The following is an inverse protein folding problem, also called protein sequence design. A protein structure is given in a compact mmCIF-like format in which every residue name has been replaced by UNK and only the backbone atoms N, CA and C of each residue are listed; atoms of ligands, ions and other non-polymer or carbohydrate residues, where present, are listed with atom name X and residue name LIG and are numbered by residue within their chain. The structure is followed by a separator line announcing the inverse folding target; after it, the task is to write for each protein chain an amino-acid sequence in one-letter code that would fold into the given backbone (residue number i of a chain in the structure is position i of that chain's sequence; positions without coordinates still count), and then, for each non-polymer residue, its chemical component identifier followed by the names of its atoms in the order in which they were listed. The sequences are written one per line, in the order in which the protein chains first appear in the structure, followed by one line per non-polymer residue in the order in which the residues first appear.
data_IF_021516151591
#
_entry.id   IF_021516151591
#
_cell.length_a   1.000
_cell.length_b   1.000
_cell.length_c   1.000
_cell.angle_alpha   90.00
_cell.angle_beta   90.00
_cell.angle_gamma   90.00
#
_symmetry.space_group_name_H-M   'P 1'
#
loop_
_entity.id
_entity.type
_entity.pdbx_description
1 polymer ?
#
# COMPACT_ATOMS: atom_id res chain seq x y z
N UNK A 1 43.95 14.80 -11.52
CA UNK A 1 44.16 13.32 -12.01
C UNK A 1 43.04 12.84 -11.42
N UNK A 2 42.63 11.93 -11.45
CA UNK A 2 41.82 10.91 -11.44
C UNK A 2 40.87 10.43 -9.79
N UNK A 3 39.71 10.92 -10.45
CA UNK A 3 38.04 10.00 -9.35
C UNK A 3 38.24 8.91 -9.83
N UNK A 4 37.54 8.24 -8.34
CA UNK A 4 37.08 6.82 -8.67
C UNK A 4 35.90 6.53 -8.02
N UNK A 5 35.06 6.38 -8.90
CA UNK A 5 33.61 5.70 -8.73
C UNK A 5 33.41 4.95 -8.19
N UNK A 6 32.60 4.81 -6.95
CA UNK A 6 31.87 3.45 -6.82
C UNK A 6 30.28 3.68 -6.04
N UNK A 7 29.82 3.12 -7.37
CA UNK A 7 28.59 3.32 -7.46
C UNK A 7 28.20 2.15 -6.60
N UNK A 8 27.31 1.74 -5.68
CA UNK A 8 26.40 0.57 -5.29
C UNK A 8 25.19 0.46 -5.78
N UNK A 9 25.10 -0.50 -6.36
CA UNK A 9 23.61 -1.18 -7.01
C UNK A 9 22.95 -1.76 -5.85
N UNK A 10 21.70 -1.48 -6.11
CA UNK A 10 20.77 -2.11 -5.03
C UNK A 10 19.46 -1.95 -5.94
N UNK A 11 19.06 -2.11 -7.13
CA UNK A 11 17.62 -2.62 -7.77
C UNK A 11 16.77 -3.67 -7.11
N UNK A 12 15.78 -2.79 -6.70
CA UNK A 12 14.47 -3.43 -6.31
C UNK A 12 13.38 -3.14 -7.19
N UNK A 13 13.10 -4.39 -7.87
CA UNK A 13 12.59 -4.58 -8.86
C UNK A 13 11.16 -4.60 -8.45
N UNK A 14 10.50 -3.42 -8.79
CA UNK A 14 8.97 -3.46 -8.51
C UNK A 14 8.25 -3.06 -9.77
N UNK A 15 7.75 -4.92 -10.37
CA UNK A 15 7.01 -4.97 -11.03
C UNK A 15 5.91 -3.98 -11.55
N UNK A 16 6.01 -3.49 -12.63
CA UNK A 16 4.94 -2.86 -13.20
C UNK A 16 3.65 -4.20 -13.59
N UNK A 17 2.68 -4.34 -13.21
CA UNK A 17 1.72 -4.81 -14.13
C UNK A 17 0.49 -3.71 -14.69
N UNK A 18 0.56 -3.31 -15.84
CA UNK A 18 -0.68 -2.49 -16.44
C UNK A 18 -1.86 -3.21 -16.87
N UNK A 19 -3.11 -3.04 -16.35
CA UNK A 19 -4.24 -3.91 -17.00
C UNK A 19 -4.86 -2.72 -17.61
N UNK A 20 -5.61 -2.57 -18.71
CA UNK A 20 -6.70 -2.17 -19.57
C UNK A 20 -7.55 -2.97 -19.86
N UNK A 21 -8.91 -3.15 -19.06
CA UNK A 21 -9.65 -4.27 -19.70
C UNK A 21 -11.24 -2.81 -20.17
N UNK A 22 -11.37 -3.28 -20.82
CA UNK A 22 -12.66 -2.62 -21.99
C UNK A 22 -13.96 -3.53 -21.35
N UNK A 23 -14.76 -2.89 -20.41
CA UNK A 23 -15.89 -3.83 -20.51
C UNK A 23 -16.70 -3.77 -22.19
N UNK A 24 -17.38 -5.39 -22.25
CA UNK A 24 -18.22 -5.12 -23.18
C UNK A 24 -19.44 -6.43 -22.89
N UNK A 25 -21.02 -5.73 -22.52
CA UNK A 25 -21.85 -6.74 -21.93
C UNK A 25 -21.70 -7.42 -23.59
N UNK A 26 -22.52 -8.93 -23.58
CA UNK A 26 -23.26 -9.72 -24.19
C UNK A 26 -23.77 -10.48 -23.45
N UNK A 27 -25.09 -10.32 -23.86
CA UNK A 27 -26.13 -11.87 -22.74
C UNK A 27 -26.25 -12.34 -23.70
N UNK A 28 -26.33 -13.99 -23.99
CA UNK A 28 -26.32 -15.07 -24.87
C UNK A 28 -26.88 -16.04 -24.22
N UNK A 29 -27.62 -16.98 -23.56
CA UNK A 29 -28.45 -18.09 -23.29
C UNK A 29 -27.95 -19.28 -23.72
N UNK A 30 -27.36 -20.40 -23.32
CA UNK A 30 -27.76 -21.53 -24.00
C UNK A 30 -27.44 -22.59 -23.14
N UNK A 31 -27.92 -23.77 -22.49
CA UNK A 31 -27.40 -24.96 -21.47
C UNK A 31 -26.97 -25.63 -22.73
N UNK A 32 -25.93 -26.47 -21.96
CA UNK A 32 -25.55 -28.26 -22.06
C UNK A 32 -24.90 -28.26 -20.87
N UNK A 33 -26.25 -29.46 -20.06
CA UNK A 33 -25.57 -30.50 -19.26
C UNK A 33 -23.99 -31.23 -19.76
N UNK A 34 -22.81 -31.07 -18.66
CA UNK A 34 -21.69 -32.22 -18.76
C UNK A 34 -21.41 -32.13 -17.26
N UNK A 35 -21.56 -33.52 -16.69
CA UNK A 35 -21.46 -34.00 -15.26
C UNK A 35 -19.85 -34.05 -15.85
N UNK A 36 -19.02 -33.46 -14.45
CA UNK A 36 -17.40 -34.04 -13.92
C UNK A 36 -18.22 -33.35 -12.97
N UNK A 37 -18.00 -34.74 -12.05
CA UNK A 37 -17.84 -34.87 -10.39
C UNK A 37 -16.50 -33.96 -10.39
N UNK A 38 -16.13 -33.42 -9.98
CA UNK A 38 -14.65 -32.33 -9.59
C UNK A 38 -15.34 -32.41 -8.09
N UNK A 39 -14.56 -32.94 -7.07
CA UNK A 39 -14.29 -32.77 -5.86
C UNK A 39 -13.82 -32.02 -4.77
N UNK A 40 -14.65 -31.74 -4.19
CA UNK A 40 -14.44 -30.92 -2.65
C UNK A 40 -14.53 -29.04 -3.39
N UNK A 41 -15.12 -28.23 -2.49
CA UNK A 41 -15.48 -26.80 -2.18
C UNK A 41 -14.00 -26.20 -2.39
N UNK A 42 -13.66 -25.67 -3.54
CA UNK A 42 -12.79 -24.34 -3.38
C UNK A 42 -13.56 -23.45 -3.14
N UNK A 43 -13.60 -22.96 -2.32
CA UNK A 43 -14.83 -22.02 -1.16
C UNK A 43 -13.90 -21.14 -0.74
N UNK A 44 -13.49 -19.59 -0.83
CA UNK A 44 -12.99 -18.49 -0.45
C UNK A 44 -13.48 -18.00 0.69
N UNK A 45 -13.12 -18.38 1.81
CA UNK A 45 -13.61 -17.87 3.16
C UNK A 45 -15.22 -17.04 2.87
N UNK A 46 -15.64 -17.06 3.79
CA UNK A 46 -16.89 -15.73 4.05
C UNK A 46 -16.64 -14.94 4.69
N UNK A 47 -16.49 -13.45 3.56
CA UNK A 47 -16.23 -12.53 3.87
C UNK A 47 -16.38 -11.63 5.15
N UNK A 48 -16.15 -10.93 6.03
CA UNK A 48 -16.98 -10.11 6.96
C UNK A 48 -18.00 -9.28 6.53
N UNK A 49 -19.05 -9.00 7.56
CA UNK A 49 -19.72 -7.70 6.80
C UNK A 49 -18.98 -6.58 7.70
N UNK A 50 -18.80 -5.21 6.91
CA UNK A 50 -18.16 -3.90 7.21
C UNK A 50 -19.11 -3.02 7.02
N UNK A 51 -18.88 -2.07 8.11
CA UNK A 51 -19.63 -0.17 7.55
C UNK A 51 -18.60 0.71 6.22
N UNK A 52 -17.80 0.28 6.18
CA UNK A 52 -17.10 1.24 5.27
C UNK A 52 -17.63 1.08 3.64
N UNK A 53 -17.64 2.52 3.36
CA UNK A 53 -18.21 2.69 1.99
C UNK A 53 -17.22 2.47 1.19
N UNK A 54 -16.14 1.93 1.45
CA UNK A 54 -14.88 1.44 0.59
C UNK A 54 -13.72 0.64 0.87
N UNK A 55 -13.35 -0.34 0.95
CA UNK A 55 -12.00 -1.15 1.40
C UNK A 55 -11.00 -2.00 1.01
N UNK A 56 -9.82 -2.34 1.47
CA UNK A 56 -9.16 -3.70 1.02
C UNK A 56 -8.50 -3.99 2.29
N UNK A 57 -8.46 -5.02 2.04
CA UNK A 57 -6.99 -6.11 2.54
C UNK A 57 -5.92 -6.96 1.70
N UNK A 58 -5.28 -6.65 1.96
CA UNK A 58 -4.12 -7.28 0.96
C UNK A 58 -2.82 -7.81 1.71
N UNK A 59 -2.19 -8.91 1.03
CA UNK A 59 -1.14 -9.25 1.70
C UNK A 59 -0.27 -8.47 1.17
N UNK A 60 0.73 -7.80 1.88
CA UNK A 60 1.91 -6.89 1.77
C UNK A 60 3.03 -7.69 0.74
N UNK A 61 3.43 -8.70 0.92
CA UNK A 61 4.64 -9.32 0.13
C UNK A 61 4.46 -9.85 -1.40
N UNK A 62 2.73 -10.59 -1.14
CA UNK A 62 2.51 -11.35 -2.46
C UNK A 62 1.38 -10.22 -3.16
N UNK A 63 0.98 -9.04 -2.43
CA UNK A 63 0.09 -8.17 -3.26
C UNK A 63 -1.30 -8.76 -3.17
N UNK A 64 -1.44 -10.29 -2.87
CA UNK A 64 -2.80 -11.00 -2.68
C UNK A 64 -4.24 -10.00 -2.53
N UNK A 65 -5.16 -9.66 -3.18
CA UNK A 65 -6.03 -9.04 -2.21
C UNK A 65 -7.07 -9.98 -1.67
N UNK A 66 -7.30 -10.51 -0.68
CA UNK A 66 -7.57 -11.15 0.48
C UNK A 66 -9.15 -10.87 0.73
N UNK A 67 -9.25 -9.53 0.57
CA UNK A 67 -11.31 -8.75 0.61
C UNK A 67 -10.93 -7.36 -0.40
N UNK A 68 -12.22 -7.65 -0.43
CA UNK A 68 -11.73 -5.51 -1.73
C UNK A 68 -14.36 -5.53 -1.05
N UNK A 69 -13.87 -4.12 -1.20
CA UNK A 69 -15.41 -3.21 -1.44
C UNK A 69 -14.89 -2.27 -1.58
N UNK A 70 -15.87 -1.82 -2.84
CA UNK A 70 -15.74 -0.87 -4.10
C UNK A 70 -14.10 -0.32 -3.73
N UNK A 71 -13.00 -1.08 -3.78
CA UNK A 71 -11.85 -0.53 -3.49
C UNK A 71 -10.86 0.19 -5.10
N UNK A 72 -11.72 0.27 -5.84
CA UNK A 72 -11.08 0.89 -6.85
C UNK A 72 -11.90 2.28 -6.94
N UNK A 73 -13.24 2.67 -5.89
CA UNK A 73 -13.32 3.76 -6.05
C UNK A 73 -12.81 5.27 -5.67
N UNK A 74 -13.11 6.58 -6.13
CA UNK A 74 -12.50 6.89 -6.41
C UNK A 74 -13.14 7.78 -4.64
N UNK A 75 -11.80 8.37 -3.63
CA UNK A 75 -12.33 8.26 -2.42
C UNK A 75 -11.36 9.74 -2.07
N UNK A 76 -11.45 10.78 -1.55
CA UNK A 76 -10.61 11.63 -0.46
C UNK A 76 -9.89 10.84 0.53
N UNK A 77 -8.52 10.77 0.52
CA UNK A 77 -7.55 10.44 1.32
C UNK A 77 -7.73 10.98 2.45
N UNK A 78 -7.91 12.73 3.04
CA UNK A 78 -7.81 12.94 3.96
C UNK A 78 -6.25 12.77 4.68
N UNK A 79 -5.87 12.88 5.31
CA UNK A 79 -4.62 12.70 6.26
C UNK A 79 -3.83 11.36 6.16
N UNK A 80 -4.60 10.80 5.08
CA UNK A 80 -3.89 9.25 4.81
C UNK A 80 -2.55 9.16 3.77
N UNK A 81 -2.85 10.81 3.20
CA UNK A 81 -1.90 11.48 2.29
C UNK A 81 -0.72 11.47 2.58
N UNK A 82 -0.32 11.83 4.23
CA UNK A 82 1.10 11.55 4.76
C UNK A 82 1.70 10.71 4.68
N UNK A 83 1.01 9.32 4.83
CA UNK A 83 1.78 8.26 4.59
C UNK A 83 3.10 8.47 2.74
N UNK A 84 2.16 8.88 1.74
CA UNK A 84 3.05 9.59 0.93
C UNK A 84 4.27 10.18 0.57
N UNK A 85 3.98 11.63 1.68
CA UNK A 85 4.66 12.98 1.77
C UNK A 85 5.62 11.81 2.96
N UNK A 86 5.20 11.19 4.16
CA UNK A 86 6.82 10.66 4.90
C UNK A 86 7.47 9.27 4.08
N UNK A 87 6.99 9.11 3.17
CA UNK A 87 7.67 7.86 2.40
C UNK A 87 9.02 8.90 1.04
N UNK A 88 8.65 9.70 1.07
CA UNK A 88 9.35 10.52 0.02
C UNK A 88 10.29 11.60 0.95
N UNK A 89 9.57 11.76 2.01
CA UNK A 89 10.95 12.45 2.42
C UNK A 89 11.95 11.82 3.43
N UNK A 90 12.07 10.74 3.35
CA UNK A 90 12.23 9.68 3.92
C UNK A 90 13.28 8.70 2.94
N UNK A 91 12.78 8.64 1.17
CA UNK A 91 13.31 8.42 0.08
C UNK A 91 14.44 9.31 -0.43
N UNK A 92 14.20 11.09 -0.01
CA UNK A 92 15.23 12.01 -0.41
C UNK A 92 15.70 12.92 0.41
N UNK A 93 16.08 12.34 1.71
CA UNK A 93 16.75 13.41 2.78
C UNK A 93 17.53 11.76 3.53
N UNK A 94 18.02 12.75 4.56
CA UNK A 94 18.55 12.14 5.86
C UNK A 94 17.82 12.24 6.87
N UNK A 95 17.86 12.04 8.18
CA UNK A 95 16.87 12.07 9.30
C UNK A 95 17.47 13.47 9.80
N UNK A 96 18.72 13.52 9.63
CA UNK A 96 19.33 14.24 9.98
C UNK A 96 19.50 15.96 9.80
N UNK A 97 18.83 16.17 8.59
CA UNK A 97 18.72 17.18 7.74
C UNK A 97 17.50 18.10 9.11
N UNK A 98 18.24 19.47 8.60
CA UNK A 98 17.21 20.60 9.49
C UNK A 98 16.05 21.39 8.39
N UNK A 99 14.78 21.43 8.80
CA UNK A 99 13.78 21.66 8.19
C UNK A 99 14.09 23.06 8.52
N UNK A 100 13.94 23.92 7.76
CA UNK A 100 13.70 25.92 8.26
C UNK A 100 12.13 26.23 7.92
N UNK A 101 11.08 26.33 8.60
CA UNK A 101 9.49 26.19 8.15
C UNK A 101 9.67 27.68 7.86
N UNK A 102 9.26 28.02 6.57
CA UNK A 102 8.63 29.50 6.12
C UNK A 102 7.41 29.40 6.52
N UNK A 103 6.96 30.74 6.48
CA UNK A 103 5.80 31.51 6.57
C UNK A 103 4.53 31.03 6.27
N UNK A 104 5.04 30.79 5.14
CA UNK A 104 3.79 29.74 4.56
C UNK A 104 3.42 28.29 5.17
N UNK A 105 4.18 27.49 5.43
CA UNK A 105 4.14 26.28 6.34
C UNK A 105 3.60 26.80 7.66
N UNK A 106 3.95 27.21 7.94
CA UNK A 106 3.46 27.76 9.62
C UNK A 106 1.96 28.37 9.62
N UNK A 107 1.35 28.59 8.01
CA UNK A 107 -0.08 29.16 8.11
C UNK A 107 -0.71 28.42 7.66
N UNK A 108 0.10 27.31 6.74
CA UNK A 108 -0.65 26.26 6.16
C UNK A 108 -1.98 25.43 6.88
N UNK A 109 -2.64 25.79 8.18
CA UNK A 109 -3.45 25.09 8.69
C UNK A 109 -4.05 25.93 8.94
N UNK A 110 -5.67 25.48 9.51
CA UNK A 110 -6.67 25.85 10.01
C UNK A 110 -6.59 25.85 11.30
N UNK A 111 -6.86 26.59 12.28
CA UNK A 111 -7.23 26.73 14.10
C UNK A 111 -7.27 25.23 14.56
N UNK A 112 -7.92 24.92 14.22
CA UNK A 112 -8.93 23.72 14.48
C UNK A 112 -8.31 22.21 13.90
N UNK A 113 -7.79 22.37 12.68
CA UNK A 113 -6.72 21.21 12.06
C UNK A 113 -5.58 20.72 12.55
N UNK A 114 -5.46 19.86 12.51
CA UNK A 114 -4.23 19.00 13.65
C UNK A 114 -2.81 19.52 12.65
N UNK A 115 -2.00 20.15 13.99
CA UNK A 115 -0.60 21.02 14.04
C UNK A 115 -0.12 20.64 15.24
N UNK A 116 0.93 20.95 15.07
CA UNK A 116 2.12 21.00 16.26
C UNK A 116 2.41 22.95 17.23
N UNK A 117 1.72 23.67 16.54
CA UNK A 117 1.87 24.85 16.40
C UNK A 117 2.99 25.47 16.52
N UNK A 118 3.77 24.89 15.29
CA UNK A 118 4.78 25.35 14.47
C UNK A 118 5.20 26.69 14.33
N UNK A 119 6.15 27.51 14.17
CA UNK A 119 6.77 28.55 13.85
C UNK A 119 7.26 28.83 12.52
N UNK A 120 7.14 30.48 12.35
CA UNK A 120 8.18 31.16 11.06
C UNK A 120 9.30 30.76 11.34
N UNK A 121 10.52 30.48 11.10
CA UNK A 121 11.92 30.31 11.26
C UNK A 121 12.01 29.19 12.17
N UNK A 122 11.25 28.50 12.54
CA UNK A 122 11.10 27.11 13.37
C UNK A 122 12.03 26.02 12.59
N UNK A 123 13.04 25.18 13.76
CA UNK A 123 13.75 24.35 12.66
C UNK A 123 13.25 23.11 13.64
N UNK A 124 13.40 21.72 12.95
CA UNK A 124 13.21 20.47 13.56
C UNK A 124 14.06 19.71 12.47
N UNK A 125 14.53 19.00 12.95
CA UNK A 125 15.55 17.88 12.35
C UNK A 125 13.87 16.72 11.10
N UNK A 126 14.70 16.17 10.01
CA UNK A 126 13.57 15.41 9.37
C UNK A 126 12.73 14.32 10.19
N UNK A 127 13.66 13.50 11.03
CA UNK A 127 13.45 12.73 11.83
C UNK A 127 11.70 13.77 12.63
N UNK A 128 12.71 14.71 13.65
CA UNK A 128 11.13 15.33 14.16
C UNK A 128 10.38 15.27 13.32
N UNK A 129 10.33 15.97 12.33
CA UNK A 129 9.28 16.51 11.36
C UNK A 129 7.95 14.94 10.98
N UNK A 130 8.81 13.55 10.37
CA UNK A 130 8.39 13.01 10.91
C UNK A 130 7.34 12.23 11.58
N UNK A 131 7.96 12.62 12.76
CA UNK A 131 7.28 11.72 13.91
C UNK A 131 5.91 12.72 14.16
N UNK A 132 6.37 14.22 13.82
CA UNK A 132 5.42 14.90 14.02
C UNK A 132 4.19 14.82 13.12
N UNK A 133 4.66 14.28 11.54
CA UNK A 133 3.81 14.07 10.54
C UNK A 133 2.69 12.95 10.96
N UNK A 134 3.42 11.86 11.14
CA UNK A 134 2.63 10.64 11.50
C UNK A 134 1.64 10.42 13.12
N UNK A 135 2.34 11.25 13.79
CA UNK A 135 1.81 10.55 15.04
C UNK A 135 0.87 11.72 15.39
N UNK A 136 1.42 12.77 15.16
CA UNK A 136 0.27 14.10 15.53
C UNK A 136 -0.35 14.69 14.75
N UNK A 137 0.04 14.14 13.34
CA UNK A 137 -0.92 14.55 11.72
C UNK A 137 -0.72 16.00 11.42
N UNK A 138 0.55 16.63 11.94
CA UNK A 138 0.67 18.15 11.83
C UNK A 138 1.04 18.49 9.99
N UNK A 139 -0.01 19.33 9.77
CA UNK A 139 -0.17 19.65 8.32
C UNK A 139 0.36 20.49 8.20
N UNK A 140 1.29 21.73 8.98
CA UNK A 140 1.89 22.60 8.63
C UNK A 140 3.70 22.02 8.54
N UNK A 141 3.76 20.79 9.11
CA UNK A 141 4.73 20.29 9.46
C UNK A 141 5.11 19.51 7.82
N UNK A 142 4.01 18.72 7.13
CA UNK A 142 3.76 18.02 6.27
C UNK A 142 3.87 18.85 4.77
N UNK A 143 3.48 20.23 5.23
CA UNK A 143 4.13 21.63 4.65
C UNK A 143 5.17 21.36 3.98
N UNK A 144 5.83 21.91 5.22
CA UNK A 144 7.17 22.39 5.51
C UNK A 144 8.18 21.09 4.85
N UNK A 145 7.81 20.02 5.34
CA UNK A 145 8.83 18.44 4.53
C UNK A 145 8.72 18.64 3.11
N UNK A 146 7.76 19.26 2.71
CA UNK A 146 7.25 19.45 1.04
C UNK A 146 7.79 20.56 0.20
N UNK A 147 8.06 21.36 0.94
CA UNK A 147 8.96 22.99 0.66
C UNK A 147 10.65 22.37 0.48
N UNK A 148 10.67 21.64 1.77
CA UNK A 148 12.13 21.39 1.72
C UNK A 148 13.06 20.65 0.45
N UNK A 149 11.56 19.30 0.42
CA UNK A 149 12.15 18.47 -0.47
C UNK A 149 12.38 18.84 -1.77
N UNK A 150 11.12 19.88 -2.29
CA UNK A 150 11.18 20.03 -3.75
C UNK A 150 11.26 21.55 -3.94
N UNK A 151 11.13 22.07 -2.86
CA UNK A 151 11.26 23.83 -3.00
C UNK A 151 9.89 24.17 -3.13
N UNK A 152 8.87 23.68 -3.79
CA UNK A 152 7.49 23.72 -3.67
C UNK A 152 6.38 22.99 -3.25
N UNK A 153 5.27 23.33 -3.18
CA UNK A 153 4.13 22.40 -3.15
C UNK A 153 3.80 21.82 -4.68
N UNK A 154 3.50 22.72 -5.36
CA UNK A 154 3.30 22.22 -6.74
C UNK A 154 4.56 21.00 -7.42
N UNK A 155 5.73 21.36 -6.90
CA UNK A 155 6.97 20.27 -7.40
C UNK A 155 6.91 19.09 -6.20
N UNK A 156 6.49 19.48 -5.17
CA UNK A 156 6.14 18.28 -4.78
C UNK A 156 5.05 17.39 -5.08
N UNK A 157 4.25 18.16 -5.16
CA UNK A 157 2.80 17.49 -5.43
C UNK A 157 3.32 16.58 -6.82
N UNK A 158 4.14 17.08 -7.86
CA UNK A 158 4.35 16.27 -9.24
C UNK A 158 5.06 15.15 -8.48
N UNK A 159 6.46 14.98 -7.87
CA UNK A 159 6.64 13.92 -6.73
C UNK A 159 6.17 13.44 -6.29
N UNK A 160 5.08 13.69 -5.41
CA UNK A 160 4.24 12.67 -5.17
C UNK A 160 3.06 11.65 -6.02
N UNK A 161 2.74 12.39 -7.47
CA UNK A 161 1.97 11.76 -8.57
C UNK A 161 2.64 10.93 -9.20
N UNK A 162 4.01 11.41 -9.19
CA UNK A 162 5.08 10.29 -10.24
C UNK A 162 5.36 9.01 -9.51
N UNK A 163 5.80 9.41 -8.03
CA UNK A 163 6.23 7.84 -7.47
C UNK A 163 4.47 7.13 -7.01
N UNK A 164 3.61 7.73 -7.28
CA UNK A 164 2.19 6.94 -7.11
C UNK A 164 1.71 6.24 -8.36
N UNK A 165 2.66 6.60 -9.02
CA UNK A 165 2.31 6.16 -10.60
C UNK A 165 3.68 4.93 -10.85
N UNK A 166 4.63 5.46 -10.40
CA UNK A 166 5.58 3.83 -9.89
C UNK A 166 5.42 3.11 -8.78
N UNK A 167 4.42 3.11 -8.11
CA UNK A 167 4.09 1.85 -7.13
C UNK A 167 3.02 1.57 -7.23
N UNK A 168 2.15 1.83 -8.93
CA UNK A 168 1.05 1.22 -9.53
C UNK A 168 -0.35 2.01 -9.21
N UNK A 169 -0.24 3.06 -8.40
CA UNK A 169 -1.55 3.83 -8.06
C UNK A 169 -1.89 4.74 -8.77
N UNK A 170 -2.47 4.23 -10.27
CA UNK A 170 -2.84 5.20 -11.34
C UNK A 170 -4.11 5.80 -11.52
N UNK A 171 -5.06 5.57 -10.31
CA UNK A 171 -5.99 6.56 -10.03
C UNK A 171 -5.70 7.23 -8.82
N UNK A 172 -4.50 7.70 -8.18
CA UNK A 172 -4.14 8.75 -7.14
C UNK A 172 -3.68 10.55 -7.97
N UNK A 173 -4.35 11.07 -7.57
CA UNK A 173 -3.83 12.23 -7.82
C UNK A 173 -3.36 13.25 -6.45
N UNK A 174 -2.43 13.34 -6.11
CA UNK A 174 -2.20 14.71 -4.90
C UNK A 174 -1.60 15.59 -5.26
N UNK A 175 -2.45 16.75 -4.50
CA UNK A 175 -2.41 18.10 -4.69
C UNK A 175 -1.34 19.11 -3.31
N UNK A 176 -1.54 18.36 -2.70
CA UNK A 176 -0.90 18.84 -1.37
C UNK A 176 -0.20 17.89 -0.66
N UNK A 177 0.60 17.71 0.35
CA UNK A 177 1.06 16.70 1.16
C UNK A 177 0.51 16.48 2.65
N UNK A 178 -0.42 17.34 2.96
CA UNK A 178 -1.32 16.75 4.42
C UNK A 178 -2.26 16.37 4.08
N UNK A 179 -3.23 16.29 3.01
CA UNK A 179 -4.47 16.04 2.45
C UNK A 179 -5.49 16.77 2.59
N UNK A 180 -5.66 18.25 2.91
CA UNK A 180 -6.70 19.12 3.14
C UNK A 180 -7.27 18.58 2.08
N UNK A 181 -8.60 19.00 2.17
CA UNK A 181 -9.85 18.87 0.89
C UNK A 181 -9.54 18.98 -0.23
N UNK A 182 -9.06 19.01 -1.28
CA UNK A 182 -9.12 19.74 -3.17
C UNK A 182 -10.26 18.48 -4.01
N UNK A 183 -10.63 19.41 -4.84
CA UNK A 183 -11.20 18.56 -5.60
C UNK A 183 -10.40 17.58 -6.70
N UNK A 184 -9.33 17.87 -7.00
CA UNK A 184 -8.38 17.49 -7.55
C UNK A 184 -7.15 16.06 -6.63
N UNK A 185 -7.45 16.33 -5.19
CA UNK A 185 -6.92 15.58 -3.86
C UNK A 185 -7.32 14.34 -3.97
N UNK A 186 -7.21 13.05 -4.59
CA UNK A 186 -8.00 11.65 -4.56
C UNK A 186 -7.09 10.71 -4.74
N UNK A 187 -7.72 9.43 -4.52
CA UNK A 187 -7.18 8.19 -4.14
C UNK A 187 -8.07 6.93 -4.24
N UNK A 188 -7.84 5.99 -4.46
CA UNK A 188 -8.59 4.38 -3.96
C UNK A 188 -7.84 3.80 -3.21
N UNK A 189 -8.92 2.81 -2.37
CA UNK A 189 -8.23 2.08 -1.03
C UNK A 189 -7.32 1.26 -2.14
N UNK A 190 -7.27 0.77 -2.99
CA UNK A 190 -6.84 -0.21 -3.92
C UNK A 190 -4.81 0.73 -3.88
N UNK A 191 -5.56 1.67 -4.67
CA UNK A 191 -3.88 2.75 -5.07
C UNK A 191 -3.26 2.82 -3.55
N UNK A 192 -3.91 3.34 -2.40
CA UNK A 192 -3.39 3.64 -1.26
C UNK A 192 -2.83 2.45 -0.21
N UNK A 193 -3.13 0.95 -0.71
CA UNK A 193 -2.66 0.14 -0.16
C UNK A 193 -1.30 -0.10 -1.08
N UNK A 194 -1.07 0.05 -2.50
CA UNK A 194 0.31 0.02 -2.95
C UNK A 194 1.05 0.90 -2.21
N UNK A 195 1.02 2.33 -2.57
CA UNK A 195 1.59 2.70 -1.45
C UNK A 195 1.81 2.60 -0.41
N UNK A 196 0.82 1.85 0.74
CA UNK A 196 0.84 1.21 1.69
C UNK A 196 1.88 -0.08 1.64
N UNK A 197 2.39 -0.92 0.49
CA UNK A 197 2.95 -1.83 0.46
C UNK A 197 4.62 -0.90 0.88
N UNK A 198 5.02 -0.13 -0.24
CA UNK A 198 6.16 0.54 -0.70
C UNK A 198 6.44 1.41 1.02
N UNK A 199 5.59 1.46 2.07
CA UNK A 199 5.64 2.11 3.13
C UNK A 199 6.16 0.83 4.21
N UNK A 200 5.40 0.10 4.17
CA UNK A 200 5.95 -1.33 5.04
C UNK A 200 6.86 -2.21 4.99
N UNK A 201 7.56 -1.97 3.35
CA UNK A 201 8.89 -2.53 3.60
C UNK A 201 9.96 -1.32 3.66
N UNK A 202 9.64 -0.35 3.82
CA UNK A 202 10.44 0.86 4.54
C UNK A 202 10.46 0.65 6.19
N UNK A 203 12.04 0.29 6.63
CA UNK A 203 11.96 0.11 8.15
C UNK A 203 12.28 1.19 8.79
N UNK A 204 12.60 2.49 8.19
CA UNK A 204 12.23 3.92 8.66
C UNK A 204 10.93 4.73 9.25
N UNK A 205 10.24 4.43 8.07
CA UNK A 205 8.52 4.47 7.97
C UNK A 205 8.17 3.84 9.24
N UNK A 206 8.60 2.20 9.09
CA UNK A 206 7.95 1.52 10.22
C UNK A 206 7.91 1.60 11.61
N UNK A 207 9.31 2.45 11.95
CA UNK A 207 9.79 2.15 12.85
C UNK A 207 8.89 4.13 13.50
N UNK A 208 8.99 4.42 12.92
CA UNK A 208 8.29 5.92 13.10
C UNK A 208 6.93 5.91 13.35
N UNK A 209 6.21 4.98 12.68
CA UNK A 209 4.80 4.65 12.42
C UNK A 209 4.15 3.95 13.35
N UNK A 210 4.68 2.90 14.25
CA UNK A 210 4.56 2.37 14.87
C UNK A 210 4.90 2.71 16.92
N UNK A 211 5.75 3.86 16.53
CA UNK A 211 5.87 4.74 17.83
C UNK A 211 4.73 5.14 18.44
N UNK A 212 4.37 4.82 20.06
CA UNK A 212 3.17 5.41 20.75
C UNK A 212 3.43 6.68 20.86
N UNK A 213 4.83 6.84 21.42
CA UNK A 213 4.89 8.60 22.17
C UNK A 213 6.67 9.12 21.48
N UNK A 214 5.97 9.94 21.05
CA UNK A 214 7.35 10.85 20.81
C UNK A 214 7.79 12.58 21.90
N UNK A 215 9.17 13.06 21.40
CA UNK A 215 9.08 13.80 22.42
C UNK A 215 9.96 15.28 20.98
N UNK A 216 9.63 16.49 20.98
CA UNK A 216 10.44 17.32 20.55
C UNK A 216 10.87 18.09 21.34
N UNK A 217 12.36 18.49 21.50
CA UNK A 217 13.16 19.06 22.75
C UNK A 217 12.71 20.48 22.53
N UNK A 218 12.87 21.58 22.87
CA UNK A 218 13.13 23.07 22.92
C UNK A 218 14.04 23.35 21.58
N UNK A 219 13.17 23.76 20.73
CA UNK A 219 13.35 24.19 19.77
C UNK A 219 14.11 25.83 19.57
N UNK A 220 15.01 26.18 18.43
CA UNK A 220 15.05 28.02 18.22
C UNK A 220 13.93 28.80 18.13
N UNK A 221 12.45 28.48 18.91
CA UNK A 221 11.58 29.39 18.31
C UNK A 221 11.06 29.16 19.75
N UNK A 222 11.11 27.85 20.24
CA UNK A 222 9.79 27.21 21.42
C UNK A 222 10.30 26.57 22.67
N UNK A 223 10.37 27.33 23.58
CA UNK A 223 11.13 26.91 25.37
C UNK A 223 10.72 25.52 25.47
N UNK A 224 9.23 25.14 25.19
CA UNK A 224 8.56 24.01 26.01
C UNK A 224 8.86 23.07 24.98
N UNK A 225 8.91 21.45 25.40
CA UNK A 225 9.30 20.45 24.31
C UNK A 225 7.25 19.76 24.50
N UNK A 226 7.28 20.20 23.31
CA UNK A 226 6.38 19.18 22.69
C UNK A 226 6.38 17.52 22.90
N UNK A 227 5.21 17.23 23.44
CA UNK A 227 4.67 15.72 23.15
C UNK A 227 3.94 14.86 22.48
N UNK A 228 3.94 14.16 21.81
CA UNK A 228 3.33 13.10 20.72
C UNK A 228 2.82 12.33 21.28
N UNK A 229 1.37 11.51 21.42
CA UNK A 229 0.72 9.96 21.53
C UNK A 229 0.16 10.26 19.74
N UNK A 230 0.76 8.63 19.52
CA UNK A 230 -0.19 7.67 18.43
C UNK A 230 -1.62 8.18 18.21
N UNK A 231 -2.29 8.98 17.29
CA UNK A 231 -3.52 9.00 17.34
C UNK A 231 -3.80 7.97 16.82
N UNK A 232 -3.76 6.69 16.12
CA UNK A 232 -4.46 5.57 15.49
C UNK A 232 -4.59 4.71 17.00
N UNK A 233 -6.14 4.24 16.80
CA UNK A 233 -6.46 3.70 17.89
C UNK A 233 -6.14 2.17 18.31
N UNK A 234 -5.24 1.82 16.96
CA UNK A 234 -5.32 0.45 17.78
C UNK A 234 -4.08 0.12 17.82
N UNK A 235 -2.86 1.48 18.46
CA UNK A 235 -2.10 1.32 18.99
C UNK A 235 -1.77 1.80 20.23
N UNK A 236 -3.09 2.42 20.73
CA UNK A 236 -2.95 2.74 22.23
C UNK A 236 -4.15 1.91 23.12
N UNK A 237 -4.26 1.92 24.49
CA UNK A 237 -5.40 1.02 25.18
C UNK A 237 -6.69 2.09 25.07
N UNK A 238 -7.11 2.67 24.27
CA UNK A 238 -8.48 3.13 24.28
C UNK A 238 -9.55 2.61 23.86
N UNK A 239 -9.08 1.11 23.59
CA UNK A 239 -10.36 -0.31 23.57
C UNK A 239 -10.22 -0.45 22.35
N UNK A 240 -9.15 -0.21 21.05
CA UNK A 240 -9.35 -0.43 19.97
C UNK A 240 -8.25 -1.05 19.67
N UNK A 241 -7.32 -1.34 20.56
CA UNK A 241 -5.81 -1.84 20.60
C UNK A 241 -5.72 -3.46 20.09
N UNK A 242 -4.44 -3.19 19.13
CA UNK A 242 -4.74 -4.84 18.17
C UNK A 242 -3.60 -5.43 18.42
N UNK A 243 -3.37 -6.55 19.06
CA UNK A 243 -2.02 -7.09 19.31
C UNK A 243 -0.71 -6.99 18.13
N UNK A 244 -1.59 -7.33 16.64
CA UNK A 244 -1.01 -7.48 15.48
C UNK A 244 -0.30 -5.78 15.00
N UNK A 245 -0.97 -5.20 15.46
CA UNK A 245 -0.60 -3.67 15.30
C UNK A 245 0.70 -3.18 14.77
N UNK A 246 1.27 -2.89 13.32
CA UNK A 246 2.69 -2.48 13.45
C UNK A 246 2.85 -0.88 13.23
N UNK A 247 1.77 -0.24 12.66
CA UNK A 247 1.85 1.05 12.10
C UNK A 247 0.09 1.53 11.35
N UNK A 248 0.16 2.68 11.08
CA UNK A 248 -0.93 3.05 10.70
C UNK A 248 -0.68 4.66 10.08
N UNK A 249 -1.81 5.04 9.50
CA UNK A 249 -1.94 6.79 9.70
C UNK A 249 -4.12 7.14 9.45
N UNK A 250 -4.25 7.77 10.54
CA UNK A 250 -5.82 8.00 10.57
C UNK A 250 -5.67 9.26 9.51
N UNK A 251 -6.93 9.74 8.89
CA UNK A 251 -7.78 10.83 8.41
C UNK A 251 -9.07 10.90 8.44
N UNK A 252 -9.48 12.71 8.56
CA UNK A 252 -10.79 12.85 8.27
C UNK A 252 -10.69 14.22 7.89
N UNK A 253 -11.82 14.19 7.03
CA UNK A 253 -12.22 15.39 6.83
C UNK A 253 -13.73 15.45 6.37
N UNK A 254 -14.73 16.50 6.22
CA UNK A 254 -16.10 16.65 6.29
C UNK A 254 -16.44 15.78 4.92
N UNK A 255 -15.39 15.82 3.74
CA UNK A 255 -15.56 15.41 2.82
C UNK A 255 -15.41 14.10 2.78
N UNK A 256 -14.46 13.80 3.09
CA UNK A 256 -13.60 11.82 3.12
C UNK A 256 -14.49 11.53 4.19
N UNK A 257 -15.03 11.83 5.15
CA UNK A 257 -15.73 10.92 6.48
C UNK A 257 -14.16 10.26 6.94
N UNK A 258 -14.37 9.14 7.95
CA UNK A 258 -13.24 8.80 8.52
C UNK A 258 -12.28 8.20 7.58
N UNK A 259 -11.22 8.05 7.33
CA UNK A 259 -10.47 7.33 6.60
C UNK A 259 -8.84 6.60 7.58
N UNK A 260 -8.42 5.51 7.39
CA UNK A 260 -7.59 4.28 8.00
C UNK A 260 -6.92 4.08 7.08
N UNK A 261 -5.45 3.90 6.98
CA UNK A 261 -4.58 2.46 6.82
C UNK A 261 -4.01 1.94 7.93
N UNK A 262 -4.33 0.68 8.20
CA UNK A 262 -3.21 0.25 8.94
C UNK A 262 -2.61 -0.93 8.33
N UNK A 263 -1.33 -1.29 8.98
CA UNK A 263 -0.47 -2.44 8.75
C UNK A 263 -0.36 -3.17 9.88
N UNK A 264 -0.56 -4.65 9.81
CA UNK A 264 -0.28 -5.56 10.58
C UNK A 264 0.32 -6.86 10.37
N UNK A 265 0.76 -7.19 11.07
CA UNK A 265 1.46 -8.72 11.41
C UNK A 265 1.25 -9.38 11.93
N UNK A 266 1.22 -11.03 11.83
CA UNK A 266 1.02 -12.25 12.50
C UNK A 266 2.04 -13.02 12.10
N UNK A 267 3.42 -14.14 12.68
CA UNK A 267 4.05 -14.67 12.14
C UNK A 267 4.85 -14.38 10.54
N UNK A 268 4.52 -15.07 10.00
CA UNK A 268 4.51 -14.55 8.37
C UNK A 268 4.23 -13.54 7.35
N UNK A 269 3.02 -13.12 7.93
CA UNK A 269 1.68 -12.64 7.04
C UNK A 269 2.10 -11.60 7.62
N UNK A 270 1.80 -10.55 6.72
CA UNK A 270 2.24 -8.94 6.64
C UNK A 270 0.71 -8.40 6.07
N UNK A 271 -0.18 -7.73 6.51
CA UNK A 271 -1.19 -7.39 6.23
C UNK A 271 -1.26 -6.54 5.95
N UNK A 272 -1.86 -5.18 5.19
CA UNK A 272 -2.62 -3.98 4.28
C UNK A 272 -4.38 -3.83 5.05
N UNK A 273 -4.42 -3.48 5.20
CA UNK A 273 -5.92 -2.34 5.89
C UNK A 273 -5.98 -1.15 5.29
N UNK A 274 -6.76 -0.67 4.33
CA UNK A 274 -7.45 0.35 4.02
C UNK A 274 -8.97 0.75 4.00
N UNK A 275 -9.77 1.97 5.07
CA UNK A 275 -11.03 1.55 5.13
C UNK A 275 -11.37 3.04 4.92
N UNK A 276 -12.41 3.47 3.82
CA UNK A 276 -12.56 5.05 3.58
C UNK A 276 -13.78 5.10 3.50
N UNK A 277 -14.63 6.28 3.79
CA UNK A 277 -15.92 6.81 4.13
C UNK A 277 -16.54 6.24 5.16
N UNK A 278 -15.82 5.87 6.14
CA UNK A 278 -16.83 5.45 7.43
C UNK A 278 -17.36 6.97 8.16
N UNK A 279 -18.49 6.74 8.66
CA UNK A 279 -19.33 7.26 9.43
C UNK A 279 -18.61 7.68 10.54
N UNK A 280 -18.10 7.00 11.63
CA UNK A 280 -17.66 7.37 13.09
C UNK A 280 -15.57 7.00 12.86
N UNK A 281 -15.06 7.21 14.22
CA UNK A 281 -14.43 8.00 14.24
C UNK A 281 -13.68 6.21 14.71
N UNK A 282 -15.19 5.41 15.78
CA UNK A 282 -14.80 4.37 16.03
C UNK A 282 -14.58 3.01 14.98
N UNK A 283 -15.66 3.14 14.11
CA UNK A 283 -16.32 2.43 12.90
C UNK A 283 -14.88 1.69 11.87
N UNK A 284 -14.00 2.73 12.07
CA UNK A 284 -12.63 2.54 10.90
C UNK A 284 -11.73 1.41 11.92
N UNK A 285 -12.27 1.33 13.23
CA UNK A 285 -10.79 0.20 13.96
C UNK A 285 -11.27 -1.18 13.98
N UNK A 286 -12.94 -1.11 14.20
CA UNK A 286 -14.01 -2.36 14.32
C UNK A 286 -13.49 -3.10 13.07
N UNK A 287 -13.93 -2.07 11.99
CA UNK A 287 -13.72 -3.12 10.09
C UNK A 287 -12.35 -3.47 9.93
N UNK A 288 -11.75 -2.44 10.20
CA UNK A 288 -9.97 -2.79 9.86
C UNK A 288 -9.20 -4.55 11.19
N UNK A 289 -10.47 -4.10 12.46
CA UNK A 289 -10.09 -5.14 13.40
C UNK A 289 -10.60 -6.45 12.51
N UNK A 290 -12.05 -6.33 11.84
CA UNK A 290 -12.30 -7.30 11.95
C UNK A 290 -12.36 -8.18 10.33
N UNK A 291 -11.48 -7.46 9.30
CA UNK A 291 -10.38 -7.60 8.12
C UNK A 291 -9.58 -8.49 8.19
N UNK A 292 -8.40 -8.05 9.68
CA UNK A 292 -7.62 -8.62 9.60
C UNK A 292 -7.51 -9.95 10.45
N UNK A 293 -8.90 -9.84 11.41
CA UNK A 293 -8.56 -11.32 12.28
C UNK A 293 -9.37 -11.77 10.75
N UNK A 294 -10.36 -11.38 9.83
CA UNK A 294 -10.76 -12.72 8.41
C UNK A 294 -9.00 -12.96 7.69
N UNK A 295 -8.58 -11.53 7.54
CA UNK A 295 -7.01 -12.16 6.68
C UNK A 295 -5.94 -13.61 7.72
N UNK A 296 -6.17 -13.21 8.70
CA UNK A 296 -5.27 -14.30 9.94
C UNK A 296 -5.46 -15.55 10.15
N UNK A 297 -6.97 -15.36 10.13
CA UNK A 297 -7.31 -16.89 10.62
C UNK A 297 -7.67 -17.40 9.10
N UNK A 298 -8.11 -17.31 8.05
CA UNK A 298 -8.52 -17.67 6.86
C UNK A 298 -7.80 -18.17 5.76
N UNK A 299 -6.36 -17.29 6.10
CA UNK A 299 -5.27 -17.55 4.75
C UNK A 299 -3.87 -17.71 5.49
N UNK A 300 -3.16 -18.55 4.76
CA UNK A 300 -2.05 -18.63 5.12
C UNK A 300 -1.14 -18.26 3.70
N UNK A 301 0.05 -18.23 3.94
CA UNK A 301 1.40 -18.02 2.94
C UNK A 301 2.05 -18.89 2.87
N UNK A 302 1.92 -19.51 1.52
CA UNK A 302 2.59 -20.94 1.01
C UNK A 302 3.39 -20.72 0.52
N UNK A 303 4.75 -21.38 0.53
CA UNK A 303 5.73 -21.18 -0.40
C UNK A 303 5.43 -21.91 -1.52
N UNK A 304 5.82 -21.14 -2.92
CA UNK A 304 5.41 -22.00 -4.13
C UNK A 304 7.08 -22.14 -4.66
N UNK A 305 7.37 -23.16 -5.21
CA UNK A 305 8.96 -23.97 -5.92
C UNK A 305 8.55 -23.66 -7.33
N UNK A 306 9.68 -23.42 -7.98
CA UNK A 306 10.44 -23.44 -9.29
C UNK A 306 9.68 -25.00 -9.79
N UNK A 307 9.40 -26.13 -9.44
CA UNK A 307 8.85 -27.33 -9.79
C UNK A 307 7.53 -27.15 -9.91
N UNK A 308 7.06 -26.70 -8.97
CA UNK A 308 5.24 -26.67 -8.34
C UNK A 308 4.89 -25.82 -9.47
N UNK A 309 5.49 -24.48 -9.74
CA UNK A 309 5.15 -23.66 -10.99
C UNK A 309 5.21 -24.49 -12.44
N UNK A 310 6.83 -25.31 -12.63
CA UNK A 310 6.16 -26.19 -14.40
C UNK A 310 5.47 -27.02 -14.06
N UNK A 311 5.13 -27.59 -12.90
CA UNK A 311 4.45 -28.90 -12.51
C UNK A 311 2.74 -27.68 -13.29
N UNK A 312 2.79 -27.00 -12.85
CA UNK A 312 1.71 -26.11 -12.52
C UNK A 312 1.05 -25.76 -14.38
N UNK A 313 2.16 -24.93 -15.02
CA UNK A 313 2.55 -24.81 -16.01
C UNK A 313 2.04 -25.65 -17.07
N UNK A 314 2.59 -26.73 -16.91
CA UNK A 314 2.31 -28.08 -17.99
C UNK A 314 1.59 -28.46 -17.83
N UNK A 315 0.63 -28.50 -16.61
CA UNK A 315 -0.93 -28.78 -16.59
C UNK A 315 -1.84 -27.73 -17.11
N UNK A 316 -1.55 -26.39 -17.50
CA UNK A 316 -2.14 -25.51 -18.04
C UNK A 316 -2.26 -26.08 -19.56
N UNK A 317 -3.48 -25.61 -20.35
CA UNK A 317 -4.10 -25.55 -21.60
C UNK A 317 -2.61 -25.00 -22.53
N UNK A 318 -2.02 -24.02 -21.80
CA UNK A 318 -1.35 -22.74 -21.96
C UNK A 318 0.14 -23.19 -22.96
N UNK A 319 0.20 -24.66 -22.77
CA UNK A 319 1.72 -24.99 -23.20
C UNK A 319 1.36 -25.43 -24.70
N UNK A 320 0.27 -25.76 -24.87
CA UNK A 320 0.11 -25.99 -26.56
C UNK A 320 0.03 -25.07 -27.14
N UNK A 321 0.26 -23.66 -26.98
CA UNK A 321 0.27 -22.41 -27.75
C UNK A 321 1.45 -22.22 -28.93
N UNK A 322 1.47 -21.96 -29.74
CA UNK A 322 2.34 -21.70 -30.95
C UNK A 322 3.28 -21.14 -30.97
N UNK A 323 3.48 -20.73 -29.50
CA UNK A 323 5.14 -19.73 -29.33
C UNK A 323 6.37 -20.68 -28.72
N UNK A 324 5.93 -22.01 -27.86
CA UNK A 324 7.15 -22.41 -27.39
C UNK A 324 7.41 -24.17 -28.25
N UNK A 325 6.37 -24.56 -29.11
CA UNK A 325 6.84 -25.56 -29.51
C UNK A 325 7.17 -27.29 -28.70
N UNK A 326 7.91 -27.72 -29.07
CA UNK A 326 8.33 -28.86 -27.94
C UNK A 326 9.30 -28.60 -27.29
N UNK A 327 9.97 -27.37 -26.89
CA UNK A 327 10.96 -26.83 -26.28
C UNK A 327 10.65 -27.04 -24.51
N UNK A 328 11.74 -28.09 -24.12
CA UNK A 328 10.78 -28.14 -22.58
C UNK A 328 11.34 -26.25 -21.78
N UNK A 329 10.68 -25.70 -21.03
CA UNK A 329 10.53 -24.06 -20.65
C UNK A 329 11.05 -25.10 -18.94
N UNK A 330 11.76 -24.16 -18.72
CA UNK A 330 12.58 -24.08 -17.32
C UNK A 330 12.14 -23.19 -16.61
N UNK A 331 11.53 -23.05 -15.31
CA UNK A 331 10.96 -22.09 -14.68
C UNK A 331 12.67 -21.79 -13.41
N UNK A 332 13.13 -20.78 -13.32
CA UNK A 332 14.75 -20.50 -12.21
C UNK A 332 13.52 -18.98 -11.11
N UNK A 333 13.17 -19.25 -10.51
CA UNK A 333 12.51 -18.32 -9.26
C UNK A 333 13.44 -18.43 -8.06
N UNK A 334 13.35 -17.21 -7.47
CA UNK A 334 13.74 -16.75 -5.59
C UNK A 334 12.74 -17.59 -5.24
N UNK A 335 12.41 -17.59 -3.75
CA UNK A 335 11.85 -18.12 -2.71
C UNK A 335 10.08 -17.17 -2.98
N UNK A 336 9.42 -17.59 -3.92
CA UNK A 336 7.85 -16.91 -3.84
C UNK A 336 6.92 -17.65 -2.87
N UNK A 337 5.88 -16.86 -2.73
CA UNK A 337 4.46 -17.15 -1.90
C UNK A 337 3.39 -16.83 -2.26
N UNK A 338 2.77 -17.96 -2.24
CA UNK A 338 1.02 -17.38 -2.65
C UNK A 338 0.00 -17.72 -1.50
N UNK A 339 -0.81 -16.53 -1.32
CA UNK A 339 -1.55 -16.53 -0.48
C UNK A 339 -3.01 -17.56 -1.18
N UNK A 340 -3.39 -18.63 -0.08
CA UNK A 340 -4.53 -19.59 0.27
C UNK A 340 -5.39 -19.48 1.23
N UNK A 341 -6.47 -19.88 1.10
CA UNK A 341 -7.60 -20.33 1.96
C UNK A 341 -6.96 -21.34 3.24
N UNK A 342 -6.61 -21.24 4.21
CA UNK A 342 -6.61 -22.67 5.41
C UNK A 342 -6.27 -23.84 5.15
N UNK A 343 -7.70 -23.70 4.06
CA UNK A 343 -8.18 -24.84 3.28
C UNK A 343 -7.40 -25.55 2.26
N UNK A 344 -7.21 -25.04 1.53
CA UNK A 344 -6.56 -24.88 0.48
C UNK A 344 -4.86 -25.90 0.49
N UNK A 345 -4.89 -26.29 -0.99
CA UNK A 345 -3.27 -26.66 -1.46
C UNK A 345 -2.94 -26.15 -2.30
N UNK A 346 -1.32 -25.93 -2.56
CA UNK A 346 -0.51 -25.23 -3.82
C UNK A 346 -1.34 -26.04 -5.43
N UNK A 347 -1.62 -27.21 -5.23
CA UNK A 347 -2.25 -28.43 -6.02
C UNK A 347 -3.86 -27.65 -6.40
N UNK A 348 -4.13 -26.42 -5.96
CA UNK A 348 -5.75 -25.95 -5.69
C UNK A 348 -5.52 -24.55 -6.60
N UNK A 349 -4.15 -24.20 -7.36
CA UNK A 349 -3.87 -23.08 -7.55
C UNK A 349 -4.19 -23.28 -9.46
N UNK A 350 -4.59 -22.54 -10.30
CA UNK A 350 -4.38 -22.10 -11.65
C UNK A 350 -3.33 -20.76 -11.74
N UNK A 351 -2.54 -21.06 -12.99
CA UNK A 351 -1.90 -20.43 -13.36
C UNK A 351 -2.42 -19.91 -14.47
N UNK A 352 -2.38 -18.49 -14.49
CA UNK A 352 -2.28 -17.63 -15.76
C UNK A 352 -0.92 -16.87 -16.09
N UNK A 353 -0.87 -16.82 -17.76
CA UNK A 353 0.16 -15.93 -17.84
C UNK A 353 0.23 -15.15 -18.95
N UNK A 354 0.58 -14.17 -18.93
CA UNK A 354 0.97 -12.97 -19.53
C UNK A 354 2.00 -12.37 -19.75
N UNK A 355 1.80 -12.66 -21.54
CA UNK A 355 3.07 -12.17 -22.04
C UNK A 355 3.26 -10.63 -22.57
N UNK A 356 4.45 -10.15 -21.87
CA UNK A 356 5.19 -8.95 -21.96
C UNK A 356 5.17 -8.41 -23.74
N UNK A 357 4.61 -7.10 -23.95
CA UNK A 357 4.48 -7.47 -25.42
C UNK A 357 5.64 -6.20 -25.55
N UNK A 358 7.04 -5.82 -24.82
CA UNK A 358 7.71 -5.01 -24.55
C UNK A 358 9.18 -5.85 -25.38
N UNK A 359 8.67 -6.91 -25.43
CA UNK A 359 10.09 -8.04 -26.10
C UNK A 359 11.00 -7.72 -27.45
N UNK A 360 11.76 -6.87 -27.06
CA UNK A 360 12.63 -6.12 -28.17
C UNK A 360 12.92 -7.31 -29.15
N UNK A 361 12.99 -6.81 -30.43
CA UNK A 361 12.92 -7.97 -31.47
C UNK A 361 14.57 -8.56 -31.82
N UNK A 362 15.15 -8.55 -30.53
CA UNK A 362 16.96 -9.02 -30.93
C UNK A 362 17.15 -10.02 -29.58
N UNK A 363 16.67 -10.69 -28.59
CA UNK A 363 17.05 -11.35 -27.43
C UNK A 363 16.02 -12.22 -27.23
N UNK A 364 16.09 -13.33 -27.46
CA UNK A 364 15.40 -14.41 -26.83
C UNK A 364 15.07 -14.46 -25.40
N UNK A 365 14.88 -13.67 -24.66
CA UNK A 365 14.21 -13.18 -23.11
C UNK A 365 12.91 -12.92 -23.05
N UNK A 366 12.41 -13.50 -23.11
CA UNK A 366 11.20 -13.43 -22.81
C UNK A 366 10.58 -13.12 -21.49
N UNK A 367 9.85 -11.71 -20.86
CA UNK A 367 9.17 -11.83 -19.97
C UNK A 367 8.05 -12.10 -20.10
N UNK A 368 7.28 -12.53 -19.12
CA UNK A 368 6.09 -13.24 -18.95
C UNK A 368 5.46 -13.16 -17.52
N UNK A 369 4.48 -12.29 -17.00
CA UNK A 369 3.93 -11.98 -15.70
C UNK A 369 2.87 -13.59 -15.52
N UNK A 370 3.67 -14.02 -14.47
CA UNK A 370 2.98 -15.07 -13.63
C UNK A 370 1.65 -14.84 -12.59
N UNK A 371 0.85 -14.99 -13.02
CA UNK A 371 -0.30 -14.61 -11.78
C UNK A 371 -0.82 -16.30 -11.36
N UNK A 372 -0.81 -16.28 -9.96
CA UNK A 372 -1.09 -17.70 -9.19
C UNK A 372 -2.91 -17.33 -8.76
N UNK A 373 -4.12 -18.03 -9.34
CA UNK A 373 -4.90 -18.12 -9.00
C UNK A 373 -5.57 -19.09 -7.98
N UNK A 374 -6.36 -18.70 -7.52
CA UNK A 374 -7.37 -19.92 -6.28
C UNK A 374 -8.83 -19.66 -6.55
N UNK A 375 -9.75 -20.24 -7.88
CA UNK A 375 -10.79 -20.01 -8.07
C UNK A 375 -10.56 -18.65 -8.73
N UNK A 376 -11.25 -18.14 -8.97
CA UNK A 376 -11.61 -16.10 -9.59
C UNK A 376 -10.83 -15.48 -8.76
N UNK A 377 -10.05 -16.06 -7.21
CA UNK A 377 -8.76 -14.88 -6.72
C UNK A 377 -7.68 -15.07 -7.24
N UNK A 378 -7.06 -13.51 -7.59
CA UNK A 378 -5.19 -13.96 -7.50
C UNK A 378 -4.97 -13.62 -5.96
N UNK A 379 -4.13 -15.13 -6.11
CA UNK A 379 -3.15 -15.11 -4.86
C UNK A 379 -2.29 -14.58 -4.48
N UNK A 380 -1.42 -13.73 -5.91
CA UNK A 380 -0.20 -13.44 -5.88
C UNK A 380 0.17 -13.53 -7.22
N UNK A 381 1.38 -12.71 -7.18
CA UNK A 381 2.02 -12.53 -8.48
C UNK A 381 3.84 -12.48 -8.85
#
# INVERSE_FOLDING_TARGET
STAASNAATSAGNAATSAVNGTVQSTTGTTDTTGSSQGSSDNQWPASPTISAGSAILIDADTGAILYEKDCHSRAYPASTTKIMTSLLAIENSSLDDVITFSKAAANSYKWDEANTGTREGEQFTMEQALYATLLKSANEVAYGIGEYIAGSIPAFSDMMNERARELGALNTHFNNPNGLSDTNHYTTAYDLAMIGRACFNNSTFMTISSSVNYSIPPTNKTAETRYFRQRHGMANSNGYQYEYFKGGKTGFTDESGYTLITFAQKDDMRLICVVFRESDDASRYVDSKALFDYGFNNFKKAPISSSDVSSLFNSSNYYNSKVFGNAGISFSMDSAYVDIPQSASITDIDISVSENSEASDNNYDFTADVSFNYGSHKGGT
#
